data_IF_866704616300
#
_entry.id   IF_866704616300
#
_cell.length_a   1.000
_cell.length_b   1.000
_cell.length_c   1.000
_cell.angle_alpha   90.00
_cell.angle_beta   90.00
_cell.angle_gamma   90.00
#
_symmetry.space_group_name_H-M   'P 1'
#
loop_
_entity.id
_entity.type
_entity.pdbx_description
1 polymer ?
#
# COMPACT_ATOMS: atom_id res chain seq x y z
N UNK A 1 -0.72 -1.46 19.29
CA UNK A 1 -0.86 -1.04 18.45
C UNK A 1 -1.06 -1.55 17.18
N UNK A 2 -2.34 -1.07 16.13
CA UNK A 2 -2.83 -2.07 15.39
C UNK A 2 -2.57 -2.66 14.50
N UNK A 3 -2.13 -4.06 13.92
CA UNK A 3 -1.34 -4.99 12.60
C UNK A 3 -2.26 -4.47 11.51
N UNK A 4 -3.48 -3.47 11.46
CA UNK A 4 -4.29 -3.55 10.41
C UNK A 4 -3.55 -2.46 9.89
N UNK A 5 -3.51 -1.51 10.38
CA UNK A 5 -2.98 0.07 10.05
C UNK A 5 -1.38 -0.20 9.32
N UNK A 6 -0.79 -1.16 10.50
CA UNK A 6 0.75 -1.17 9.61
C UNK A 6 0.51 -2.24 8.01
N UNK A 7 -0.39 -3.10 8.30
CA UNK A 7 -0.29 -3.53 7.08
C UNK A 7 -1.47 -3.20 6.22
N UNK A 8 -2.09 -2.08 6.20
CA UNK A 8 -2.77 -1.41 5.55
C UNK A 8 -1.62 -0.33 4.26
N UNK A 9 -1.34 0.45 5.36
CA UNK A 9 -0.22 1.23 5.05
C UNK A 9 1.32 0.76 3.97
N UNK A 10 1.26 -0.49 4.37
CA UNK A 10 2.79 -1.19 3.55
C UNK A 10 2.06 -1.72 2.31
N UNK A 11 0.75 -2.18 2.58
CA UNK A 11 0.22 -2.41 1.20
C UNK A 11 -0.01 -1.39 0.07
N UNK A 12 -0.71 -0.65 0.36
CA UNK A 12 -0.95 1.06 0.08
C UNK A 12 0.61 1.51 -0.50
N UNK A 13 1.69 1.22 0.03
CA UNK A 13 3.16 1.44 -0.20
C UNK A 13 3.74 0.51 -1.48
N UNK A 14 3.13 -0.62 -0.70
CA UNK A 14 3.62 -1.81 -2.41
C UNK A 14 2.74 -1.38 -3.45
N UNK A 15 1.61 -1.61 -3.60
CA UNK A 15 0.87 -0.66 -4.45
C UNK A 15 1.29 -0.06 -5.59
N UNK A 16 1.65 1.44 -4.76
CA UNK A 16 2.36 2.18 -5.19
C UNK A 16 3.20 2.00 -6.12
N UNK A 17 4.18 1.76 -5.24
CA UNK A 17 5.86 1.31 -5.67
C UNK A 17 5.70 0.38 -6.76
N UNK A 18 4.85 -0.70 -6.97
CA UNK A 18 4.73 -1.35 -8.00
C UNK A 18 4.10 -1.02 -9.20
N UNK A 19 2.46 -0.23 -8.98
CA UNK A 19 2.06 0.86 -9.90
C UNK A 19 3.18 1.73 -10.64
N UNK A 20 4.32 2.06 -9.69
CA UNK A 20 5.32 2.92 -10.53
C UNK A 20 6.37 2.04 -11.40
N UNK A 21 7.02 1.08 -11.05
CA UNK A 21 7.34 0.31 -11.57
C UNK A 21 6.98 -0.06 -13.03
N UNK A 22 5.85 -1.02 -13.13
CA UNK A 22 4.87 -1.08 -14.13
C UNK A 22 4.79 -0.16 -15.20
N UNK A 23 4.23 1.51 -14.74
CA UNK A 23 4.20 2.54 -15.35
C UNK A 23 5.78 2.67 -16.00
N UNK A 24 6.62 3.14 -15.27
CA UNK A 24 8.07 3.13 -15.92
C UNK A 24 8.61 2.15 -17.16
N UNK A 25 8.05 0.87 -16.84
CA UNK A 25 9.02 -0.40 -17.33
C UNK A 25 7.81 -0.33 -18.98
N UNK A 26 6.79 0.01 -19.08
CA UNK A 26 5.50 0.30 -19.94
C UNK A 26 5.98 1.54 -20.83
N UNK A 27 6.46 2.41 -20.41
CA UNK A 27 6.90 3.73 -20.95
C UNK A 27 8.30 3.44 -21.63
N UNK A 28 9.44 2.63 -21.11
CA UNK A 28 10.55 2.51 -21.28
C UNK A 28 10.69 1.15 -22.05
N UNK A 29 10.42 0.20 -22.92
CA UNK A 29 11.17 -1.17 -23.02
C UNK A 29 12.20 -1.64 -23.01
N UNK A 30 13.29 -0.54 -23.32
CA UNK A 30 14.71 -1.13 -22.43
C UNK A 30 15.17 -1.11 -21.65
N UNK A 31 14.06 -0.62 -20.26
CA UNK A 31 14.62 -0.71 -18.80
C UNK A 31 14.10 -1.88 -18.02
N UNK A 32 14.65 -2.39 -17.83
CA UNK A 32 14.80 -3.48 -16.59
C UNK A 32 14.27 -3.53 -15.08
N UNK A 33 13.50 -4.25 -14.38
CA UNK A 33 12.87 -4.27 -13.52
C UNK A 33 14.37 -3.96 -12.46
N UNK A 34 15.29 -4.37 -12.69
CA UNK A 34 16.57 -4.20 -11.96
C UNK A 34 17.01 -2.94 -12.18
N UNK A 35 17.12 -2.26 -13.36
CA UNK A 35 17.56 -0.58 -13.86
C UNK A 35 16.51 -0.02 -12.92
N UNK A 36 15.35 -0.01 -12.94
CA UNK A 36 13.97 0.44 -12.10
C UNK A 36 14.40 0.52 -10.53
N UNK A 37 14.74 -0.80 -10.20
CA UNK A 37 15.31 -0.73 -8.68
C UNK A 37 16.64 0.41 -8.57
N UNK A 38 17.43 -0.02 -9.53
CA UNK A 38 18.94 0.49 -8.67
C UNK A 38 18.67 1.88 -9.32
N UNK A 39 17.75 2.98 -10.03
CA UNK A 39 17.42 3.78 -10.02
C UNK A 39 16.37 4.60 -8.96
N UNK A 40 15.79 3.63 -8.03
CA UNK A 40 14.73 4.19 -7.39
C UNK A 40 15.39 4.62 -5.81
N UNK A 41 15.57 5.60 -5.71
CA UNK A 41 16.11 6.32 -4.29
C UNK A 41 15.50 6.80 -3.37
N UNK A 42 15.77 7.44 -2.29
CA UNK A 42 15.20 7.31 -0.86
C UNK A 42 14.65 8.64 -1.31
N UNK A 43 14.42 9.08 -2.17
CA UNK A 43 13.62 10.66 -2.45
C UNK A 43 12.50 10.01 -3.24
N UNK A 44 12.29 9.03 -4.09
CA UNK A 44 11.00 8.30 -4.03
C UNK A 44 10.55 7.37 -3.25
N UNK A 45 11.25 6.57 -2.51
CA UNK A 45 10.37 6.14 -1.27
C UNK A 45 10.13 6.87 -0.36
N UNK A 46 10.18 8.13 0.22
CA UNK A 46 9.99 9.41 1.31
C UNK A 46 8.25 9.32 0.34
N UNK A 47 8.56 9.79 -1.12
CA UNK A 47 7.36 10.54 -1.77
C UNK A 47 5.96 9.15 -1.57
N UNK A 48 6.63 8.40 -1.78
CA UNK A 48 5.95 6.71 -1.85
C UNK A 48 5.03 6.70 0.04
N UNK A 49 6.17 6.70 0.90
CA UNK A 49 5.25 7.16 2.20
C UNK A 49 4.45 7.96 2.46
N UNK A 50 4.59 8.96 1.88
CA UNK A 50 3.34 9.91 2.27
C UNK A 50 2.60 10.11 1.15
N UNK A 51 2.66 9.55 0.41
CA UNK A 51 1.25 8.99 -0.67
C UNK A 51 0.48 7.94 0.04
N UNK A 52 1.32 7.46 0.64
CA UNK A 52 0.91 5.68 0.81
C UNK A 52 -0.23 6.39 2.19
N UNK A 53 0.40 6.62 3.11
CA UNK A 53 -0.38 7.73 4.08
C UNK A 53 -1.33 8.30 3.84
N UNK A 54 -1.51 9.25 3.14
CA UNK A 54 -2.67 9.53 2.60
C UNK A 54 -3.80 8.92 2.31
N UNK A 55 -3.22 7.60 1.47
CA UNK A 55 -4.15 6.56 0.92
C UNK A 55 -4.89 5.71 2.25
N UNK A 56 -4.69 6.12 3.53
CA UNK A 56 -4.98 5.30 4.52
C UNK A 56 -6.68 6.47 4.85
N UNK A 57 -7.68 5.66 4.25
CA UNK A 57 -8.99 6.46 4.72
C UNK A 57 -9.38 6.80 5.93
N UNK A 58 -9.87 7.60 6.33
CA UNK A 58 -10.39 8.58 7.49
C UNK A 58 -11.25 7.06 8.32
N UNK A 59 -12.07 6.59 7.78
CA UNK A 59 -12.84 5.47 8.32
C UNK A 59 -11.47 4.56 8.81
N UNK A 60 -10.78 4.09 7.70
CA UNK A 60 -9.58 3.06 9.06
C UNK A 60 -8.46 3.53 9.96
N UNK A 61 -8.59 4.97 9.60
CA UNK A 61 -7.63 5.89 11.27
C UNK A 61 -8.52 5.85 11.90
N UNK A 62 -9.89 6.14 12.04
CA UNK A 62 -11.20 6.40 12.75
C UNK A 62 -10.98 5.37 13.40
N UNK A 63 -11.27 4.11 12.77
CA UNK A 63 -11.53 2.59 13.12
C UNK A 63 -10.13 2.72 14.49
N UNK A 64 -9.16 2.98 14.49
CA UNK A 64 -8.23 2.63 15.23
C UNK A 64 -7.84 3.46 16.44
N UNK A 65 -8.15 4.80 15.78
CA UNK A 65 -8.07 5.86 16.81
C UNK A 65 -9.07 5.17 18.21
N UNK A 66 -10.62 4.85 17.77
CA UNK A 66 -11.44 4.04 18.40
C UNK A 66 -11.25 3.20 19.73
N UNK A 67 -10.28 2.10 18.93
CA UNK A 67 -9.30 1.19 19.81
C UNK A 67 -8.59 1.94 20.62
N UNK A 68 -7.66 2.94 20.43
CA UNK A 68 -6.93 3.36 21.53
C UNK A 68 -7.42 4.60 21.74
N UNK A 69 -8.32 4.68 22.10
CA UNK A 69 -9.33 6.43 22.68
C UNK A 69 -10.72 6.42 22.39
N UNK A 70 -10.65 4.96 22.57
CA UNK A 70 -12.82 5.22 22.83
C UNK A 70 -13.39 5.60 23.86
N UNK A 71 -12.69 6.26 24.62
CA UNK A 71 -13.63 7.35 25.39
C UNK A 71 -13.56 8.62 24.58
N UNK A 72 -12.96 8.92 23.88
CA UNK A 72 -12.59 10.61 22.88
C UNK A 72 -13.63 10.20 21.92
N UNK A 73 -14.12 9.67 21.08
CA UNK A 73 -14.19 9.38 19.80
C UNK A 73 -15.58 8.65 19.85
N UNK A 74 -16.72 9.52 19.62
CA UNK A 74 -18.09 9.19 18.93
C UNK A 74 -18.08 8.11 18.05
N UNK A 75 -19.34 7.55 18.99
CA UNK A 75 -19.25 6.37 17.70
C UNK A 75 -20.16 6.78 16.23
N UNK A 76 -19.80 6.39 15.18
CA UNK A 76 -20.44 7.01 14.02
C UNK A 76 -20.12 5.48 13.21
N UNK A 77 -21.01 5.67 12.34
CA UNK A 77 -21.58 4.05 11.41
C UNK A 77 -20.57 3.97 10.44
N UNK A 78 -19.80 2.45 10.12
CA UNK A 78 -18.29 2.65 9.02
C UNK A 78 -18.92 2.60 8.18
N UNK A 79 -17.98 3.73 6.69
CA UNK A 79 -18.45 3.90 5.81
C UNK A 79 -17.90 2.51 5.52
N UNK A 80 -18.43 2.05 4.08
CA UNK A 80 -17.35 1.29 3.23
C UNK A 80 -16.26 1.61 2.50
N UNK A 81 -14.85 1.43 3.17
CA UNK A 81 -13.88 1.50 2.50
C UNK A 81 -13.77 0.52 1.43
N UNK A 82 -12.43 0.70 0.71
CA UNK A 82 -11.62 0.03 0.04
C UNK A 82 -11.11 -1.29 1.03
N UNK A 83 -11.75 -2.79 1.02
CA UNK A 83 -11.42 -3.47 1.44
C UNK A 83 -9.32 -4.07 1.39
N UNK A 84 -9.06 -4.85 2.60
CA UNK A 84 -7.73 -5.15 2.97
C UNK A 84 -7.89 -6.49 1.75
N UNK A 85 -8.50 -7.14 1.24
CA UNK A 85 -8.50 -7.82 0.29
C UNK A 85 -8.75 -7.48 -1.07
N UNK A 86 -9.52 -6.67 -1.49
CA UNK A 86 -9.24 -6.13 -2.90
C UNK A 86 -7.65 -5.43 -2.91
N UNK A 87 -7.16 -4.30 -1.86
CA UNK A 87 -6.32 -4.18 -1.66
C UNK A 87 -4.83 -5.46 -2.25
N UNK A 88 -4.65 -6.30 -1.24
CA UNK A 88 -3.78 -7.47 -1.99
C UNK A 88 -3.83 -8.12 -2.53
N UNK A 89 -5.24 -8.28 -3.76
CA UNK A 89 -5.73 -8.93 -4.66
C UNK A 89 -5.25 -7.94 -5.87
N UNK A 90 -5.27 -6.85 -5.63
CA UNK A 90 -4.35 -5.57 -6.49
C UNK A 90 -2.53 -5.58 -6.76
N UNK A 91 -2.27 -5.55 -5.17
CA UNK A 91 -0.92 -5.96 -5.41
C UNK A 91 -0.77 -7.16 -5.94
N UNK A 92 -1.33 -8.18 -5.59
CA UNK A 92 -0.68 -9.96 -5.91
C UNK A 92 -0.95 -9.86 -7.70
N UNK A 93 -1.66 -9.28 -8.46
CA UNK A 93 -1.54 -9.32 -10.00
C UNK A 93 -0.77 -7.85 -10.59
N UNK A 94 -0.18 -6.90 -9.49
CA UNK A 94 1.22 -5.69 -10.00
C UNK A 94 2.37 -6.68 -9.65
N UNK A 95 2.44 -8.01 -8.81
CA UNK A 95 3.34 -8.51 -8.66
C UNK A 95 3.77 -9.18 -9.37
N UNK A 96 2.61 -10.67 -9.59
CA UNK A 96 2.92 -11.19 -11.23
C UNK A 96 2.97 -10.34 -12.25
N UNK A 97 2.59 -9.31 -12.74
CA UNK A 97 2.99 -8.46 -13.66
C UNK A 97 4.93 -8.15 -14.15
N UNK A 98 5.05 -7.86 -12.56
CA UNK A 98 6.87 -7.43 -12.54
C UNK A 98 7.44 -9.15 -12.22
N UNK A 99 7.05 -10.50 -12.28
CA UNK A 99 7.72 -11.43 -12.24
C UNK A 99 8.17 -11.60 -10.90
N UNK A 100 8.02 -10.93 -9.90
CA UNK A 100 8.69 -10.80 -8.11
C UNK A 100 7.44 -12.29 -7.85
N UNK A 101 7.70 -12.74 -6.90
CA UNK A 101 7.63 -13.93 -6.24
C UNK A 101 7.52 -13.04 -5.11
N UNK A 102 6.16 -12.82 -5.16
CA UNK A 102 5.06 -12.32 -3.67
C UNK A 102 3.87 -12.88 -3.62
N UNK A 103 3.74 -13.41 -2.59
CA UNK A 103 2.32 -13.83 -1.62
C UNK A 103 1.57 -13.72 -0.48
N UNK A 104 0.53 -13.88 -0.79
CA UNK A 104 -0.21 -13.41 0.45
C UNK A 104 0.22 -12.99 1.64
N UNK A 105 0.95 -13.87 1.99
CA UNK A 105 1.62 -13.48 3.72
C UNK A 105 2.24 -12.50 2.98
N UNK A 106 3.23 -12.45 2.45
CA UNK A 106 4.46 -11.16 1.79
C UNK A 106 3.27 -9.64 2.46
N UNK A 107 1.83 -9.88 1.77
CA UNK A 107 0.84 -9.01 1.78
C UNK A 107 0.32 -8.44 2.99
N UNK A 108 0.55 -9.54 4.26
CA UNK A 108 -0.51 -9.05 4.86
C UNK A 108 0.62 -9.04 6.41
N UNK A 109 2.04 -9.21 6.28
CA UNK A 109 3.08 -9.21 7.48
C UNK A 109 3.42 -7.32 7.98
#
# INVERSE_FOLDING_TARGET
MDQGVIANFKAYYLRRTFTQAINTLDQNVDLTLRQFWKGFDIYQVIKNIGRAWGDITETAMRSVWKKVCSQIIPQVQDLEDQSFEELSGKILELARKLDVDVNQIDVEQ
#
